data_IF_214561449733
#
_entry.id   IF_214561449733
#
_cell.length_a   1.000
_cell.length_b   1.000
_cell.length_c   1.000
_cell.angle_alpha   90.00
_cell.angle_beta   90.00
_cell.angle_gamma   90.00
#
_symmetry.space_group_name_H-M   'P 1'
#
loop_
_entity.id
_entity.type
_entity.pdbx_description
1 polymer ?
#
# COMPACT_ATOMS: atom_id res chain seq x y z
N UNK A 1 2.88 5.07 -20.24
CA UNK A 1 3.82 4.46 -19.37
C UNK A 1 3.71 5.04 -18.10
N UNK A 2 3.17 4.43 -17.48
CA UNK A 2 2.92 5.08 -15.99
C UNK A 2 3.81 4.25 -14.89
N UNK A 3 3.53 5.04 -13.69
CA UNK A 3 4.54 3.96 -12.43
C UNK A 3 3.72 4.10 -11.70
N UNK A 4 3.31 3.05 -10.54
CA UNK A 4 2.50 2.60 -9.60
C UNK A 4 3.31 2.72 -8.18
N UNK A 5 3.58 3.33 -7.47
CA UNK A 5 3.98 3.57 -5.97
C UNK A 5 3.46 2.73 -5.02
N UNK A 6 3.21 2.11 -4.84
CA UNK A 6 2.36 0.63 -3.92
C UNK A 6 3.20 1.07 -2.48
N UNK A 7 2.16 1.53 -1.36
CA UNK A 7 2.54 0.85 0.30
C UNK A 7 2.56 0.04 0.58
N UNK A 8 2.84 -0.31 2.02
CA UNK A 8 2.43 -1.59 2.30
C UNK A 8 1.48 -2.15 2.12
N UNK A 9 1.56 -3.86 1.48
CA UNK A 9 0.45 -4.22 0.91
C UNK A 9 0.30 -5.74 1.19
N UNK A 10 -0.58 -6.32 2.25
CA UNK A 10 -0.30 -7.66 2.29
C UNK A 10 -0.57 -8.49 1.26
N UNK A 11 0.51 -9.72 1.30
CA UNK A 11 1.14 -10.06 -0.25
C UNK A 11 1.49 -11.66 0.45
N UNK A 12 1.76 -12.81 0.18
CA UNK A 12 2.25 -13.77 0.36
C UNK A 12 3.48 -14.03 0.82
N UNK A 13 4.00 -13.14 -0.01
CA UNK A 13 5.46 -12.55 0.02
C UNK A 13 6.08 -11.52 1.71
N UNK A 14 4.95 -10.93 1.78
CA UNK A 14 5.45 -9.71 3.20
C UNK A 14 5.28 -11.08 3.86
N UNK A 15 3.71 -11.65 3.92
CA UNK A 15 3.73 -12.31 5.23
C UNK A 15 4.75 -13.37 4.98
N UNK A 16 5.56 -14.10 4.30
CA UNK A 16 6.56 -14.75 4.59
C UNK A 16 8.02 -13.76 4.87
N UNK A 17 8.03 -12.71 4.86
CA UNK A 17 9.18 -12.27 4.97
C UNK A 17 8.85 -11.90 6.70
N UNK A 18 7.32 -11.33 6.96
CA UNK A 18 7.49 -11.19 8.27
C UNK A 18 7.56 -12.27 9.41
N UNK A 19 6.98 -13.14 9.02
CA UNK A 19 7.10 -14.54 9.97
C UNK A 19 8.48 -15.34 9.91
N UNK A 20 9.19 -15.76 8.92
CA UNK A 20 10.35 -16.00 8.50
C UNK A 20 11.69 -15.22 9.26
N UNK A 21 11.63 -13.69 8.56
CA UNK A 21 12.94 -13.23 8.59
C UNK A 21 12.56 -12.09 9.91
N UNK A 22 11.43 -11.34 10.47
CA UNK A 22 10.86 -10.73 11.86
C UNK A 22 10.76 -11.77 12.61
N UNK A 23 10.67 -12.74 12.79
CA UNK A 23 9.89 -13.82 13.92
C UNK A 23 8.36 -13.26 14.21
N UNK A 24 7.81 -12.31 13.47
CA UNK A 24 6.44 -12.17 14.39
C UNK A 24 5.59 -13.03 13.75
N UNK A 25 4.43 -12.75 15.04
CA UNK A 25 3.30 -13.64 15.38
C UNK A 25 2.27 -14.06 14.29
N UNK A 26 2.26 -15.29 14.08
CA UNK A 26 1.30 -15.70 12.84
C UNK A 26 0.01 -14.60 12.94
N UNK A 27 -0.53 -13.59 13.78
CA UNK A 27 -1.20 -12.51 13.89
C UNK A 27 -0.69 -11.17 13.48
N UNK A 28 0.36 -11.27 13.34
CA UNK A 28 0.61 -9.76 12.74
C UNK A 28 0.31 -9.09 11.86
N UNK A 29 -0.51 -9.42 11.46
CA UNK A 29 -1.21 -8.81 9.92
C UNK A 29 -2.62 -7.96 10.88
N UNK A 30 -2.84 -8.40 11.67
CA UNK A 30 -3.85 -7.71 12.79
C UNK A 30 -3.79 -6.54 13.69
N UNK A 31 -2.10 -6.54 14.39
CA UNK A 31 -1.70 -6.16 14.71
C UNK A 31 -0.92 -4.51 13.91
N UNK A 32 -0.44 -5.23 12.43
CA UNK A 32 0.09 -4.36 11.51
C UNK A 32 -1.50 -3.27 11.42
N UNK A 33 -2.10 -3.95 10.86
CA UNK A 33 -3.23 -3.26 10.03
C UNK A 33 -3.87 -1.99 11.23
N UNK A 34 -4.39 -2.48 12.28
CA UNK A 34 -4.31 -1.93 13.77
C UNK A 34 -3.09 -0.04 13.66
N UNK A 35 -2.23 -0.25 13.19
CA UNK A 35 -1.19 0.69 13.00
C UNK A 35 -1.31 1.43 12.57
N UNK A 36 -1.71 1.09 11.00
CA UNK A 36 -1.45 2.07 9.82
C UNK A 36 -2.88 3.13 9.96
N UNK A 37 -2.77 4.45 9.48
CA UNK A 37 -3.92 5.37 9.60
C UNK A 37 -4.83 5.14 8.90
N UNK A 38 -5.64 3.97 7.98
CA UNK A 38 -6.64 3.53 7.86
C UNK A 38 -7.06 2.69 8.18
N UNK A 39 -6.46 1.75 9.59
CA UNK A 39 -6.48 0.85 10.19
C UNK A 39 -6.39 -0.70 9.05
N UNK A 40 -5.92 -0.70 8.06
CA UNK A 40 -5.35 -2.06 6.87
C UNK A 40 -4.69 -1.28 6.29
N UNK A 41 -4.09 -2.78 5.84
CA UNK A 41 -2.56 -2.61 4.76
C UNK A 41 -3.73 -2.59 3.47
N UNK A 42 -3.05 -2.07 2.56
CA UNK A 42 -3.59 -2.38 0.64
C UNK A 42 -3.59 -3.92 0.47
N UNK A 43 -4.31 -4.77 -0.01
CA UNK A 43 -4.84 -5.98 -0.97
C UNK A 43 -4.79 -5.96 -2.23
N UNK A 44 -4.03 -6.86 -2.19
CA UNK A 44 -3.54 -7.52 -3.52
C UNK A 44 -4.94 -6.89 -5.30
N UNK A 45 -5.90 -6.83 -4.74
CA UNK A 45 -7.09 -6.80 -5.44
C UNK A 45 -7.50 -5.37 -5.88
N UNK A 46 -6.95 -4.57 -4.77
CA UNK A 46 -7.17 -2.64 -4.92
C UNK A 46 -6.11 -2.39 -5.82
N UNK A 47 -5.18 -2.90 -5.63
CA UNK A 47 -3.85 -2.66 -6.66
C UNK A 47 -3.56 -3.34 -7.82
N UNK A 48 -4.40 -4.21 -8.28
CA UNK A 48 -5.33 -4.83 -9.73
C UNK A 48 -6.14 -4.13 -10.22
N UNK A 49 -7.02 -3.72 -9.70
CA UNK A 49 -8.04 -2.67 -9.99
C UNK A 49 -7.51 -1.35 -10.58
N UNK A 50 -6.50 -0.80 -10.17
CA UNK A 50 -5.53 -0.11 -9.94
C UNK A 50 -4.74 0.12 -11.76
N UNK A 51 -4.12 -0.77 -11.43
CA UNK A 51 -3.29 -1.47 -12.53
C UNK A 51 -4.34 -1.45 -14.04
N UNK A 52 -5.57 -2.05 -13.77
CA UNK A 52 -6.70 -2.23 -14.69
C UNK A 52 -7.17 -1.05 -15.58
N UNK A 53 -7.81 0.21 -14.79
CA UNK A 53 -7.88 1.65 -14.93
C UNK A 53 -6.76 1.99 -15.52
N UNK A 54 -4.75 1.92 -15.41
CA UNK A 54 -3.88 2.18 -15.96
C UNK A 54 -4.15 1.57 -17.28
N UNK A 55 -4.49 0.37 -17.57
CA UNK A 55 -4.49 -0.56 -18.41
C UNK A 55 -5.27 -0.58 -19.53
N UNK A 56 -6.76 0.49 -19.36
CA UNK A 56 -8.07 0.72 -19.83
C UNK A 56 -7.97 2.16 -20.93
N UNK A 57 -8.98 2.52 -21.82
CA UNK A 57 -8.91 3.74 -22.63
C UNK A 57 -9.20 4.59 -21.80
N UNK A 58 -10.32 4.74 -20.64
CA UNK A 58 -10.39 5.56 -19.48
C UNK A 58 -9.18 6.41 -19.00
N UNK A 59 -7.83 6.06 -19.28
CA UNK A 59 -6.54 6.33 -18.82
C UNK A 59 -6.01 6.91 -19.84
N UNK A 60 -6.35 7.52 -20.97
CA UNK A 60 -5.66 7.41 -21.97
C UNK A 60 -4.84 8.25 -22.40
N UNK A 61 -5.56 9.51 -21.66
CA UNK A 61 -4.72 10.43 -21.34
C UNK A 61 -3.07 10.30 -20.63
N UNK A 62 -3.40 9.50 -19.32
CA UNK A 62 -2.25 9.40 -18.64
C UNK A 62 -0.99 8.96 -18.79
N UNK A 63 0.55 9.30 -19.23
CA UNK A 63 1.83 8.98 -19.43
C UNK A 63 2.29 9.82 -18.79
N UNK A 64 3.93 8.99 -18.68
CA UNK A 64 4.95 9.78 -17.39
C UNK A 64 4.46 10.11 -15.87
N UNK A 65 3.54 8.90 -15.61
CA UNK A 65 2.43 10.00 -14.01
C UNK A 65 3.58 8.78 -13.65
N UNK A 66 3.88 9.25 -12.16
CA UNK A 66 4.42 8.68 -10.83
C UNK A 66 2.75 8.86 -9.80
N UNK A 67 2.50 7.22 -9.73
CA UNK A 67 1.19 7.62 -8.56
C UNK A 67 1.46 6.96 -7.49
N UNK A 68 1.21 7.82 -6.19
CA UNK A 68 1.39 7.30 -5.30
C UNK A 68 0.30 6.34 -4.36
N UNK A 69 0.03 5.25 -4.31
CA UNK A 69 -0.73 4.19 -4.14
C UNK A 69 -0.66 4.15 -2.96
N UNK A 70 -0.72 4.98 -1.87
CA UNK A 70 -0.13 4.43 -0.47
C UNK A 70 -1.55 5.45 1.05
N UNK A 71 -1.40 5.36 1.66
CA UNK A 71 -2.10 6.25 2.91
C UNK A 71 -1.17 6.85 3.33
N UNK A 72 -0.37 7.57 2.66
CA UNK A 72 0.88 8.83 2.92
C UNK A 72 1.22 9.69 2.22
N UNK A 73 1.28 10.54 2.05
CA UNK A 73 2.01 11.72 1.05
C UNK A 73 3.40 11.53 1.27
N UNK A 74 4.14 10.75 -0.30
CA UNK A 74 5.48 10.96 -0.35
C UNK A 74 6.35 11.55 0.07
N UNK A 75 7.40 12.20 0.47
CA UNK A 75 8.43 12.84 0.71
C UNK A 75 8.29 14.20 1.18
N UNK A 76 6.78 14.05 2.37
CA UNK A 76 6.57 15.41 3.11
C UNK A 76 6.73 15.15 4.51
N UNK A 77 7.94 14.21 4.85
CA UNK A 77 8.28 14.16 5.89
C UNK A 77 9.17 13.42 6.38
N UNK A 78 9.70 13.57 7.96
CA UNK A 78 11.05 12.42 8.63
C UNK A 78 10.31 11.35 8.78
N UNK A 79 9.09 11.36 9.20
CA UNK A 79 8.45 9.66 9.71
C UNK A 79 6.99 10.09 8.87
N UNK A 80 6.23 9.17 8.31
CA UNK A 80 4.79 9.19 7.36
C UNK A 80 3.58 9.88 8.57
N UNK A 81 3.03 11.06 8.43
CA UNK A 81 2.02 11.62 9.33
C UNK A 81 1.10 11.04 9.65
N UNK A 82 1.00 10.19 11.04
CA UNK A 82 -0.11 9.42 11.29
C UNK A 82 -1.34 10.29 11.36
N UNK A 83 -2.33 10.09 11.61
CA UNK A 83 -3.72 10.15 12.16
C UNK A 83 -4.02 9.74 13.43
N UNK A 84 -4.35 11.11 14.77
CA UNK A 84 -4.32 10.60 15.65
C UNK A 84 -5.32 9.30 16.49
N UNK A 85 -6.35 8.75 15.49
CA UNK A 85 -7.02 7.64 15.72
C UNK A 85 -6.96 7.23 14.07
N UNK A 86 -7.18 6.09 13.96
CA UNK A 86 -7.40 5.11 12.73
C UNK A 86 -8.94 6.14 11.77
N UNK A 87 -8.95 6.25 10.82
CA UNK A 87 -10.60 6.86 9.94
C UNK A 87 -11.71 5.62 10.32
#
# INVERSE_FOLDING_TARGET
>A
VNGLNIGWMNTPGEHAIQTGVHNAPDDWLDAAKARQPFGRLLETSEVARAIAFLASDESGMMTGSLIDFDQSVLGCYDAAPQPVAPL
#
